data_IF_587330218132
#
_entry.id   IF_587330218132
#
_cell.length_a   1.000
_cell.length_b   1.000
_cell.length_c   1.000
_cell.angle_alpha   90.00
_cell.angle_beta   90.00
_cell.angle_gamma   90.00
#
_symmetry.space_group_name_H-M   'P 1'
#
loop_
_entity.id
_entity.type
_entity.pdbx_description
1 polymer ?
#
# COMPACT_ATOMS: atom_id res chain seq x y z
N UNK A 1 -18.22 -16.30 7.48
CA UNK A 1 -18.10 -14.71 7.89
C UNK A 1 -19.25 -14.21 7.80
N UNK A 2 -19.69 -13.57 8.62
CA UNK A 2 -21.01 -12.85 8.26
C UNK A 2 -21.16 -11.63 6.87
N UNK A 3 -21.48 -11.67 6.27
CA UNK A 3 -21.54 -10.69 5.00
C UNK A 3 -20.80 -11.49 3.68
N UNK A 4 -19.55 -12.40 3.61
CA UNK A 4 -19.21 -13.23 2.53
C UNK A 4 -20.20 -13.43 1.75
N UNK A 5 -20.84 -14.77 1.80
CA UNK A 5 -21.80 -15.59 1.16
C UNK A 5 -22.76 -14.67 0.49
N UNK A 6 -23.34 -13.93 1.20
CA UNK A 6 -24.67 -12.61 1.00
C UNK A 6 -23.90 -11.57 -0.08
N UNK A 7 -22.60 -10.91 -0.21
CA UNK A 7 -22.00 -9.74 -0.82
C UNK A 7 -21.52 -10.63 -1.73
N UNK A 8 -21.39 -11.85 -2.09
CA UNK A 8 -21.38 -12.95 -3.43
C UNK A 8 -21.94 -13.37 -3.71
N UNK A 9 -23.25 -13.70 -3.53
CA UNK A 9 -24.55 -13.47 -4.33
C UNK A 9 -24.61 -12.88 -5.77
N UNK A 10 -24.75 -13.60 -6.85
CA UNK A 10 -24.82 -12.66 -8.23
C UNK A 10 -26.33 -12.28 -8.49
N UNK A 11 -27.44 -12.50 -7.58
CA UNK A 11 -28.74 -12.09 -7.67
C UNK A 11 -28.93 -10.91 -7.26
N UNK A 12 -28.14 -10.33 -6.25
CA UNK A 12 -28.15 -8.93 -5.81
C UNK A 12 -27.16 -7.83 -6.65
N UNK A 13 -26.38 -8.82 -7.25
CA UNK A 13 -24.96 -8.33 -8.20
C UNK A 13 -25.68 -7.63 -9.22
N UNK A 14 -26.06 -8.56 -9.98
CA UNK A 14 -27.29 -8.26 -11.54
C UNK A 14 -28.18 -7.04 -11.11
N UNK A 15 -29.36 -6.95 -9.76
CA UNK A 15 -30.24 -6.00 -9.36
C UNK A 15 -29.79 -5.07 -9.46
N UNK A 16 -27.69 -4.98 -8.67
CA UNK A 16 -27.31 -3.54 -8.65
C UNK A 16 -26.71 -2.95 -10.16
N UNK A 17 -26.28 -3.81 -11.05
CA UNK A 17 -26.14 -3.44 -12.07
C UNK A 17 -27.28 -2.72 -12.89
N UNK A 18 -28.35 -3.44 -12.83
CA UNK A 18 -29.18 -3.32 -13.92
C UNK A 18 -30.12 -1.64 -13.10
N UNK A 19 -29.92 -1.41 -11.81
CA UNK A 19 -30.19 -0.13 -11.45
C UNK A 19 -29.70 0.76 -11.72
N UNK A 20 -28.07 0.87 -11.80
CA UNK A 20 -26.48 1.64 -12.05
C UNK A 20 -27.42 1.76 -13.71
N UNK A 21 -27.48 0.81 -14.56
CA UNK A 21 -28.03 1.27 -15.76
C UNK A 21 -29.50 2.27 -16.04
N UNK A 22 -30.16 2.25 -15.40
CA UNK A 22 -31.46 2.51 -15.17
C UNK A 22 -31.17 4.21 -14.44
N UNK A 23 -29.96 4.05 -13.71
CA UNK A 23 -29.68 5.58 -13.57
C UNK A 23 -28.84 6.37 -13.71
N UNK A 24 -27.97 5.90 -15.05
CA UNK A 24 -26.89 6.83 -15.69
C UNK A 24 -27.69 7.38 -16.09
N UNK A 25 -27.24 8.73 -16.71
CA UNK A 25 -27.71 9.77 -17.52
C UNK A 25 -27.05 10.92 -18.25
N UNK A 26 -25.45 10.19 -18.22
CA UNK A 26 -24.06 10.74 -18.90
C UNK A 26 -22.86 9.60 -18.89
N UNK A 27 -22.15 9.75 -19.56
CA UNK A 27 -21.19 9.07 -19.46
C UNK A 27 -20.40 9.49 -17.95
N UNK A 28 -19.70 8.50 -17.06
CA UNK A 28 -18.79 8.61 -16.10
C UNK A 28 -17.69 7.92 -15.78
N UNK A 29 -17.11 8.65 -15.71
CA UNK A 29 -14.83 8.33 -15.18
C UNK A 29 -15.40 8.52 -13.86
N UNK A 30 -15.27 6.65 -13.26
CA UNK A 30 -14.92 6.86 -11.60
C UNK A 30 -13.79 6.40 -11.66
N UNK A 31 -12.65 6.33 -10.17
CA UNK A 31 -11.62 5.59 -9.76
C UNK A 31 -11.91 5.70 -8.59
N UNK A 32 -11.06 4.33 -8.69
CA UNK A 32 -10.69 3.52 -7.13
C UNK A 32 -9.49 3.61 -6.96
N UNK A 33 -9.19 3.59 -5.40
CA UNK A 33 -7.74 4.31 -5.17
C UNK A 33 -7.54 3.41 -4.15
N UNK A 34 -7.44 2.05 -4.46
CA UNK A 34 -7.52 1.20 -3.69
C UNK A 34 -7.08 -0.05 -4.21
N UNK A 35 -5.78 -0.97 -4.35
CA UNK A 35 -5.36 -2.17 -5.08
C UNK A 35 -6.03 -3.27 -4.49
N UNK A 36 -6.94 -3.10 -3.57
CA UNK A 36 -7.58 -4.20 -2.67
C UNK A 36 -8.91 -4.83 -4.17
N UNK A 37 -9.32 -2.89 -3.88
CA UNK A 37 -10.57 -3.05 -5.21
C UNK A 37 -9.90 -2.90 -6.47
N UNK A 38 -9.38 -2.66 -6.65
CA UNK A 38 -8.94 -2.75 -8.21
C UNK A 38 -8.43 -4.68 -8.37
N UNK A 39 -8.07 -5.07 -7.27
CA UNK A 39 -8.09 -6.51 -7.39
C UNK A 39 -9.29 -7.28 -7.68
N UNK A 40 -10.65 -7.17 -6.42
CA UNK A 40 -11.37 -7.34 -6.62
C UNK A 40 -12.60 -6.95 -7.78
N UNK A 41 -12.66 -6.02 -8.23
CA UNK A 41 -13.08 -5.36 -9.53
C UNK A 41 -12.61 -6.48 -10.81
N UNK A 42 -11.42 -6.26 -11.34
CA UNK A 42 -10.85 -7.00 -12.26
C UNK A 42 -11.17 -8.52 -12.36
N UNK A 43 -10.74 -9.15 -10.92
CA UNK A 43 -11.00 -10.63 -10.37
C UNK A 43 -12.77 -11.31 -10.94
N UNK A 44 -13.62 -9.75 -10.59
CA UNK A 44 -14.71 -10.50 -10.68
C UNK A 44 -15.57 -10.38 -12.15
N UNK A 45 -14.56 -9.44 -12.38
CA UNK A 45 -15.65 -9.03 -13.79
C UNK A 45 -16.23 -7.98 -13.70
N UNK A 46 -15.83 -6.97 -12.73
CA UNK A 46 -17.33 -5.93 -12.58
C UNK A 46 -17.33 -4.93 -13.47
N UNK A 47 -15.83 -4.24 -14.09
CA UNK A 47 -15.56 -3.58 -15.09
C UNK A 47 -16.36 -4.14 -16.28
N UNK A 48 -16.85 -5.35 -16.93
CA UNK A 48 -16.99 -5.64 -17.67
C UNK A 48 -18.64 -5.88 -17.65
N UNK A 49 -18.85 -6.36 -16.57
CA UNK A 49 -20.45 -5.85 -16.27
C UNK A 49 -21.60 -4.27 -16.15
N UNK A 50 -20.55 -3.20 -16.19
CA UNK A 50 -21.00 -2.11 -15.83
C UNK A 50 -21.28 -1.80 -17.52
N UNK A 51 -22.50 -1.02 -17.45
CA UNK A 51 -22.86 -0.23 -18.48
C UNK A 51 -21.31 0.80 -19.22
N UNK A 52 -21.66 0.43 -20.59
CA UNK A 52 -20.44 1.04 -21.50
C UNK A 52 -20.31 2.66 -21.28
N UNK A 53 -20.90 3.33 -20.69
CA UNK A 53 -20.72 4.98 -20.68
C UNK A 53 -19.99 5.01 -19.26
N UNK A 54 -20.20 4.00 -18.19
CA UNK A 54 -19.46 3.96 -16.76
C UNK A 54 -17.70 3.18 -17.59
N UNK A 55 -16.64 4.49 -17.39
CA UNK A 55 -15.82 3.85 -17.61
C UNK A 55 -14.91 4.18 -15.86
N UNK A 56 -14.75 2.81 -15.33
CA UNK A 56 -13.82 2.56 -14.17
C UNK A 56 -11.95 2.87 -14.27
N UNK A 57 -11.30 4.02 -14.16
CA UNK A 57 -10.03 4.20 -13.69
C UNK A 57 -9.53 3.88 -12.24
N UNK A 58 -8.35 3.38 -12.42
CA UNK A 58 -7.56 2.63 -11.55
C UNK A 58 -6.45 3.66 -10.78
N UNK A 59 -6.39 4.22 -9.78
CA UNK A 59 -6.04 5.52 -9.20
C UNK A 59 -4.63 5.19 -8.50
N UNK A 60 -3.51 5.67 -8.07
CA UNK A 60 -2.35 5.09 -7.61
C UNK A 60 -2.99 4.55 -5.71
N UNK A 61 -3.81 3.58 -5.89
CA UNK A 61 -4.09 2.92 -4.55
C UNK A 61 -2.84 1.56 -3.84
N UNK A 62 -1.83 1.71 -4.44
CA UNK A 62 -0.60 1.09 -4.23
C UNK A 62 0.58 1.54 -3.55
N UNK A 63 0.22 1.71 -2.02
CA UNK A 63 1.85 2.64 -1.57
C UNK A 63 3.15 2.29 -1.55
N UNK A 64 3.31 1.26 -1.73
CA UNK A 64 4.37 0.25 -2.60
C UNK A 64 5.10 0.64 -3.81
N UNK A 65 3.88 0.95 -4.81
CA UNK A 65 4.00 1.22 -6.33
C UNK A 65 4.42 2.65 -6.81
N UNK A 66 3.84 3.66 -5.34
CA UNK A 66 3.99 5.14 -5.52
C UNK A 66 5.38 5.75 -4.67
N UNK A 67 5.88 4.58 -3.80
CA UNK A 67 6.78 5.10 -3.13
C UNK A 67 8.32 5.41 -4.17
N UNK A 68 8.44 6.40 -3.86
CA UNK A 68 9.25 7.08 -5.02
C UNK A 68 11.30 6.17 -5.17
N UNK A 69 11.51 6.43 -6.10
CA UNK A 69 12.81 5.93 -6.48
C UNK A 69 14.25 6.36 -5.38
N UNK A 70 14.19 7.44 -5.05
CA UNK A 70 14.94 8.37 -4.34
C UNK A 70 14.92 7.44 -2.86
N UNK A 71 13.68 7.28 -2.39
CA UNK A 71 13.62 6.77 -1.17
C UNK A 71 14.07 5.26 -0.94
N UNK A 72 13.93 4.34 -1.92
CA UNK A 72 14.13 3.17 -2.17
C UNK A 72 15.54 3.19 -2.30
N UNK A 73 16.10 3.80 -3.04
CA UNK A 73 17.70 4.32 -2.98
C UNK A 73 17.97 4.02 -1.49
N UNK A 74 17.67 5.03 -0.54
CA UNK A 74 18.06 5.29 0.72
C UNK A 74 18.07 4.13 1.48
N UNK A 75 16.99 3.34 1.37
CA UNK A 75 16.33 2.55 1.89
C UNK A 75 17.53 1.20 1.63
N UNK A 76 17.82 0.72 0.58
CA UNK A 76 19.09 0.13 0.15
C UNK A 76 20.34 0.69 0.44
N UNK A 77 20.55 1.71 0.61
CA UNK A 77 21.89 2.73 0.96
C UNK A 77 22.13 2.14 2.46
N UNK A 78 21.20 2.30 3.15
CA UNK A 78 20.77 1.84 4.75
C UNK A 78 20.82 0.44 4.97
N UNK A 79 20.53 -0.55 4.35
CA UNK A 79 20.23 -1.78 4.23
C UNK A 79 21.66 -2.25 3.84
N UNK A 80 22.14 -1.54 3.63
CA UNK A 80 23.83 -2.03 3.11
C UNK A 80 24.99 -1.29 4.39
N UNK A 81 24.36 -0.96 5.23
CA UNK A 81 25.40 0.04 6.31
C UNK A 81 25.99 -1.38 7.11
N UNK A 82 27.05 -1.54 7.44
CA UNK A 82 27.51 -2.67 8.53
C UNK A 82 26.96 -2.53 10.15
N UNK A 83 26.43 -3.82 10.43
CA UNK A 83 25.53 -3.69 11.80
C UNK A 83 23.92 -3.06 12.16
N UNK A 84 23.60 -3.30 10.56
CA UNK A 84 22.13 -3.19 10.36
C UNK A 84 21.33 -4.67 9.79
N UNK A 85 20.30 -4.48 10.70
CA UNK A 85 18.93 -5.59 10.49
C UNK A 85 18.90 -4.66 9.66
N UNK A 86 18.16 -4.59 8.46
CA UNK A 86 16.80 -3.92 7.54
C UNK A 86 16.07 -4.56 7.40
N UNK A 87 14.46 -4.29 8.11
CA UNK A 87 13.37 -5.17 7.88
C UNK A 87 12.24 -3.96 7.41
N UNK A 88 11.61 -4.60 5.86
CA UNK A 88 10.46 -4.71 5.10
C UNK A 88 9.34 -5.27 5.32
N UNK A 89 8.19 -5.17 4.52
CA UNK A 89 7.55 -5.97 3.54
C UNK A 89 8.22 -6.73 2.28
N UNK A 90 7.42 -7.75 2.21
CA UNK A 90 7.58 -9.04 1.25
C UNK A 90 7.82 -8.24 -0.10
N UNK A 91 6.65 -7.33 -0.84
CA UNK A 91 6.39 -6.77 -1.95
C UNK A 91 7.77 -5.79 -1.98
N UNK A 92 7.51 -5.13 -1.14
CA UNK A 92 8.69 -3.68 -0.98
C UNK A 92 10.01 -4.16 -1.26
N UNK A 93 10.71 -5.45 -1.16
CA UNK A 93 12.04 -5.95 -1.56
C UNK A 93 12.42 -6.29 -3.04
N UNK A 94 11.54 -6.29 -3.26
CA UNK A 94 11.60 -6.29 -4.86
C UNK A 94 11.60 -4.88 -5.70
N UNK A 95 10.89 -3.84 -4.82
CA UNK A 95 10.87 -2.90 -5.99
C UNK A 95 12.19 -2.03 -6.52
N UNK A 96 11.96 -1.80 -7.60
CA UNK A 96 13.78 -1.10 -8.28
C UNK A 96 13.79 0.41 -7.44
N UNK A 97 14.85 0.52 -6.98
CA UNK A 97 15.84 1.48 -6.84
C UNK A 97 16.35 2.18 -8.28
N UNK A 98 17.27 3.24 -8.53
CA UNK A 98 17.82 3.62 -9.57
C UNK A 98 18.63 2.58 -10.12
N UNK A 99 19.34 1.72 -9.21
CA UNK A 99 20.39 1.18 -9.83
C UNK A 99 20.48 -0.57 -9.07
N UNK A 100 19.66 -0.60 -8.30
CA UNK A 100 19.29 -2.13 -7.58
C UNK A 100 18.29 -2.18 -6.53
N UNK A 101 18.02 -3.13 -6.09
CA UNK A 101 17.03 -3.51 -5.47
C UNK A 101 17.68 -4.09 -3.76
N UNK A 102 16.22 -4.18 -3.12
CA UNK A 102 16.92 -4.46 -1.73
C UNK A 102 17.50 -5.95 -1.52
N UNK A 103 16.53 -6.84 -2.49
CA UNK A 103 17.17 -8.22 -2.62
C UNK A 103 18.31 -8.51 -3.62
N UNK A 104 18.75 -7.80 -4.41
CA UNK A 104 20.61 -7.56 -4.25
C UNK A 104 21.13 -6.80 -4.04
N UNK A 105 20.65 -6.00 -2.68
CA UNK A 105 21.40 -6.12 -1.76
C UNK A 105 22.11 -7.10 -0.31
N UNK A 106 20.75 -7.61 -0.08
CA UNK A 106 21.04 -9.11 0.27
C UNK A 106 21.90 -9.69 0.09
N UNK A 107 21.65 -10.53 -1.43
CA UNK A 107 22.20 -10.98 -2.24
C UNK A 107 23.81 -10.94 -1.81
N UNK A 108 24.23 -9.58 -1.85
CA UNK A 108 25.90 -9.02 -1.59
C UNK A 108 25.53 -8.67 -0.15
N UNK A 109 25.03 -9.45 0.77
CA UNK A 109 25.03 -9.61 2.34
C UNK A 109 24.88 -8.81 2.99
N UNK A 110 23.65 -8.06 2.52
CA UNK A 110 22.57 -7.30 4.17
C UNK A 110 21.77 -7.97 4.26
N UNK A 111 22.00 -7.72 5.98
CA UNK A 111 20.95 -8.65 7.10
C UNK A 111 19.61 -8.14 6.68
N UNK A 112 18.77 -8.30 5.33
CA UNK A 112 17.35 -7.90 5.11
C UNK A 112 16.89 -9.21 5.53
N UNK A 113 15.68 -9.10 6.14
CA UNK A 113 14.74 -9.55 6.84
C UNK A 113 12.90 -9.28 6.64
N UNK A 114 12.68 -9.86 5.95
CA UNK A 114 11.50 -9.42 5.59
C UNK A 114 10.27 -9.85 6.38
N UNK A 115 9.27 -9.13 6.76
CA UNK A 115 7.97 -9.31 7.80
C UNK A 115 6.99 -8.73 7.24
N UNK A 116 6.22 -9.26 8.74
CA UNK A 116 5.02 -9.23 8.16
C UNK A 116 3.81 -7.73 8.81
N UNK A 117 4.44 -7.68 9.31
CA UNK A 117 3.70 -5.96 10.66
C UNK A 117 5.04 -5.65 11.41
N UNK A 118 4.59 -4.10 11.63
CA UNK A 118 6.20 -3.03 11.97
C UNK A 118 6.14 -3.67 13.69
N UNK A 119 5.26 -4.80 14.56
CA UNK A 119 5.79 -5.41 15.34
C UNK A 119 6.60 -6.33 15.38
N UNK A 120 6.39 -7.35 14.41
CA UNK A 120 7.94 -7.96 14.22
C UNK A 120 9.23 -7.64 13.65
N UNK A 121 9.22 -6.78 12.84
CA UNK A 121 10.22 -5.74 13.12
C UNK A 121 10.99 -5.17 14.67
N UNK A 122 9.94 -4.77 14.79
CA UNK A 122 10.18 -4.62 16.74
C UNK A 122 10.78 -5.72 17.94
N UNK A 123 10.17 -6.67 17.56
CA UNK A 123 10.82 -7.94 17.95
C UNK A 123 12.11 -8.10 17.29
N UNK A 124 12.51 -8.44 16.23
CA UNK A 124 14.11 -8.48 15.76
C UNK A 124 14.52 -7.58 16.21
N UNK A 125 14.35 -6.26 16.84
CA UNK A 125 15.05 -4.97 17.35
C UNK A 125 15.11 -6.10 18.86
N UNK A 126 14.49 -6.40 19.57
CA UNK A 126 14.54 -6.80 20.96
C UNK A 126 15.59 -8.18 20.90
N UNK A 127 15.44 -8.89 20.11
CA UNK A 127 16.18 -10.27 19.58
C UNK A 127 17.51 -9.61 19.70
N UNK A 128 18.02 -8.76 18.97
CA UNK A 128 19.33 -8.00 18.29
C UNK A 128 19.73 -6.64 19.19
N UNK A 129 20.15 -6.74 20.25
CA UNK A 129 20.64 -5.82 21.34
C UNK A 129 21.30 -4.67 20.92
N UNK A 130 22.77 -5.54 20.10
CA UNK A 130 23.66 -5.33 19.47
C UNK A 130 23.90 -4.31 17.87
N UNK A 131 22.78 -4.73 17.21
CA UNK A 131 22.52 -4.24 16.05
C UNK A 131 21.92 -3.22 15.78
N UNK A 132 21.22 -2.21 14.88
CA UNK A 132 20.83 -1.76 14.47
C UNK A 132 19.49 -1.88 13.45
N UNK A 133 18.17 -2.29 14.39
CA UNK A 133 17.20 -2.42 13.51
C UNK A 133 16.82 -1.20 13.14
N UNK A 134 16.67 -1.61 11.47
CA UNK A 134 15.37 -0.26 10.63
C UNK A 134 14.64 -1.06 10.16
N UNK A 135 13.52 -0.52 10.30
CA UNK A 135 11.73 -0.33 9.79
C UNK A 135 11.32 0.31 8.40
N UNK A 136 11.71 -0.19 7.21
CA UNK A 136 10.94 0.29 6.11
C UNK A 136 9.35 1.05 6.07
N UNK A 137 9.43 1.73 6.72
CA UNK A 137 7.55 2.10 6.94
C UNK A 137 7.34 2.40 5.60
N UNK A 138 6.90 1.53 4.73
CA UNK A 138 6.04 1.78 3.76
C UNK A 138 4.11 1.25 3.75
N UNK A 139 3.31 2.52 3.27
CA UNK A 139 1.83 2.40 3.61
C UNK A 139 1.31 3.68 3.44
N UNK A 140 -0.24 3.48 3.49
CA UNK A 140 -1.28 4.43 3.31
C UNK A 140 -1.87 4.60 5.08
N UNK A 141 -2.94 5.50 5.30
CA UNK A 141 -3.32 5.34 6.58
C UNK A 141 -4.07 4.57 7.47
N UNK A 142 -3.81 3.28 6.43
CA UNK A 142 -4.01 1.61 7.29
C UNK A 142 -3.22 1.35 7.85
N UNK A 143 -1.55 1.81 7.58
CA UNK A 143 -0.53 1.36 7.66
C UNK A 143 0.18 1.90 8.74
N UNK A 144 -0.02 3.28 8.78
CA UNK A 144 0.44 4.28 9.79
C UNK A 144 0.37 4.18 11.63
N UNK A 145 -1.06 3.50 11.59
CA UNK A 145 -1.58 3.42 12.59
C UNK A 145 -0.39 2.28 13.47
N UNK A 146 -0.59 0.84 12.83
CA UNK A 146 0.52 0.12 13.22
C UNK A 146 2.03 0.07 13.51
N UNK A 147 2.39 1.06 12.45
CA UNK A 147 4.00 1.88 12.84
C UNK A 147 4.13 2.17 13.97
N UNK A 148 3.05 3.56 13.93
CA UNK A 148 2.98 4.48 15.46
C UNK A 148 2.90 3.10 16.98
N UNK A 149 2.21 2.24 16.58
CA UNK A 149 2.07 1.23 17.41
C UNK A 149 3.68 0.84 17.84
N UNK A 150 4.05 0.45 16.87
CA UNK A 150 5.56 0.00 17.21
C UNK A 150 6.68 0.91 18.40
N UNK A 151 6.66 2.26 16.79
CA UNK A 151 6.95 3.26 18.27
C UNK A 151 6.80 3.15 19.69
N UNK A 152 5.65 3.49 19.55
CA UNK A 152 4.84 3.71 21.10
C UNK A 152 5.72 2.31 22.02
N UNK A 153 5.69 1.02 21.52
CA UNK A 153 6.12 -0.19 22.12
C UNK A 153 7.60 -0.25 22.40
N UNK A 154 8.39 0.19 21.68
CA UNK A 154 9.96 0.69 21.58
C UNK A 154 10.15 1.74 22.62
N UNK A 155 9.62 2.63 22.48
CA UNK A 155 10.34 3.78 23.87
C UNK A 155 9.40 3.08 25.36
N UNK A 156 8.33 2.26 25.03
CA UNK A 156 7.88 1.74 26.43
C UNK A 156 8.70 1.06 27.09
N UNK A 157 9.37 0.04 25.84
CA UNK A 157 10.36 -1.23 26.10
C UNK A 157 11.69 -0.35 26.23
N UNK A 158 12.11 1.10 25.71
CA UNK A 158 13.21 1.58 26.09
C UNK A 158 14.45 1.41 24.75
N UNK A 159 14.13 0.54 24.23
CA UNK A 159 14.92 0.33 22.78
C UNK A 159 15.58 1.40 22.33
N UNK A 160 17.01 1.53 22.16
CA UNK A 160 17.47 2.45 21.57
C UNK A 160 17.78 2.21 20.26
N UNK A 161 18.03 0.90 19.95
CA UNK A 161 18.32 0.22 18.43
C UNK A 161 17.43 -0.22 17.18
N UNK A 162 15.89 0.57 17.44
CA UNK A 162 14.47 0.65 16.89
C UNK A 162 14.78 2.15 15.91
N UNK A 163 15.18 1.65 14.79
CA UNK A 163 14.82 3.02 13.96
C UNK A 163 13.58 2.65 12.63
N UNK A 164 13.10 3.53 12.08
CA UNK A 164 12.19 3.93 11.16
C UNK A 164 12.70 4.67 9.87
N UNK A 165 12.48 4.34 8.55
CA UNK A 165 12.82 4.46 7.20
C UNK A 165 10.97 5.25 7.06
N UNK A 166 10.81 6.09 6.96
CA UNK A 166 9.21 6.37 7.07
C UNK A 166 8.92 7.16 5.63
N UNK A 167 7.81 6.45 5.14
CA UNK A 167 7.46 6.80 3.76
C UNK A 167 5.75 6.12 3.63
N UNK A 168 4.89 6.83 4.57
CA UNK A 168 4.43 6.85 4.58
C UNK A 168 3.35 7.80 3.36
N UNK A 169 2.50 7.57 2.82
CA UNK A 169 1.39 8.53 1.79
C UNK A 169 0.66 8.48 2.25
N UNK A 170 -0.16 9.89 2.16
CA UNK A 170 -1.74 9.94 2.39
C UNK A 170 -2.52 9.51 0.93
N UNK A 171 -3.92 9.36 1.33
CA UNK A 171 -4.47 9.12 -0.12
C UNK A 171 -5.32 10.49 -0.62
N UNK A 172 -5.66 11.38 0.34
CA UNK A 172 -6.53 12.40 0.32
C UNK A 172 -5.91 13.34 -0.53
N UNK A 173 -4.29 13.79 -0.35
CA UNK A 173 -4.09 14.59 -1.40
C UNK A 173 -3.69 14.83 -2.67
N UNK A 174 -3.57 13.01 -2.95
CA UNK A 174 -3.13 12.59 -4.26
C UNK A 174 -4.53 12.40 -5.17
N UNK A 175 -5.78 12.03 -4.37
CA UNK A 175 -7.10 12.52 -5.09
C UNK A 175 -7.32 14.03 -5.40
N UNK A 176 -6.63 14.96 -4.33
CA UNK A 176 -7.22 16.21 -4.60
C UNK A 176 -6.37 16.77 -5.68
N UNK A 177 -4.86 16.43 -5.82
CA UNK A 177 -4.30 16.39 -6.74
C UNK A 177 -4.92 15.87 -8.21
N UNK A 178 -5.52 15.20 -8.52
CA UNK A 178 -6.25 14.31 -9.78
C UNK A 178 -7.37 15.36 -9.79
N UNK A 179 -8.05 15.76 -8.86
CA UNK A 179 -9.29 16.63 -9.37
C UNK A 179 -9.14 17.80 -9.47
N UNK A 180 -7.82 18.69 -9.15
CA UNK A 180 -7.31 19.89 -9.42
C UNK A 180 -6.32 20.26 -10.57
N UNK A 181 -6.36 18.86 -11.13
CA UNK A 181 -5.39 19.05 -12.71
C UNK A 181 -6.52 19.92 -13.59
N UNK A 182 -5.95 20.30 -14.49
CA UNK A 182 -6.68 21.37 -15.46
C UNK A 182 -7.83 20.25 -16.79
N UNK A 183 -7.49 19.18 -16.86
CA UNK A 183 -8.39 18.28 -17.56
C UNK A 183 -8.55 16.92 -17.31
N UNK A 184 -9.07 16.68 -15.31
CA UNK A 184 -9.37 15.26 -15.02
C UNK A 184 -10.53 15.08 -15.81
N UNK A 185 -10.29 13.75 -16.20
CA UNK A 185 -11.87 12.99 -16.89
C UNK A 185 -12.42 12.40 -15.11
N UNK A 186 -11.94 12.01 -14.13
CA UNK A 186 -12.11 11.93 -13.14
C UNK A 186 -13.51 12.28 -12.49
N UNK A 187 -15.20 11.68 -12.34
CA UNK A 187 -16.14 12.87 -12.22
C UNK A 187 -16.35 12.18 -10.51
N UNK A 188 -15.94 11.15 -10.39
CA UNK A 188 -15.95 10.68 -8.50
C UNK A 188 -15.25 9.17 -8.66
N UNK A 189 -15.11 9.27 -7.10
CA UNK A 189 -13.86 8.47 -6.37
C UNK A 189 -14.83 7.27 -5.60
N UNK A 190 -14.20 5.98 -5.97
CA UNK A 190 -14.67 4.80 -4.94
C UNK A 190 -13.53 4.68 -3.88
N UNK A 191 -13.77 5.08 -2.62
CA UNK A 191 -13.02 5.81 -1.49
C UNK A 191 -12.35 4.42 -1.41
N UNK A 192 -11.38 4.07 -0.76
CA UNK A 192 -10.70 3.06 0.03
C UNK A 192 -11.57 2.56 1.28
N UNK A 193 -11.80 1.39 1.61
CA UNK A 193 -12.75 1.13 2.95
C UNK A 193 -12.03 1.01 3.96
#
# INVERSE_FOLDING_TARGET
MKFVDEYRDIAPVHACIEAISAMVTRPWTVMEICGGQTHSIVRSGIDQLLPECIQLVHGPGCPVCVTSTGTIDKAIEIASRPGVIFTTFGDMARVPGSSSDLLTAKARGADLRLVYSPLDALRVAVDNPDKQVVFFAVGFETTAPTTAMAIRLAQQQKLDNFTLLVAHVLVPPAMRTILDAPRTPVQGFLAAG
#
